data_IF_668959466180
#
_entry.id   IF_668959466180
#
_cell.length_a   1.000
_cell.length_b   1.000
_cell.length_c   1.000
_cell.angle_alpha   90.00
_cell.angle_beta   90.00
_cell.angle_gamma   90.00
#
_symmetry.space_group_name_H-M   'P 1'
#
loop_
_entity.id
_entity.type
_entity.pdbx_description
1 polymer ?
#
# COMPACT_ATOMS: atom_id res chain seq x y z
N UNK A 1 -40.31 -31.42 -28.41
CA UNK A 1 -38.78 -31.55 -27.32
C UNK A 1 -37.46 -30.18 -28.19
N UNK A 2 -37.70 -29.21 -26.95
CA UNK A 2 -36.78 -28.31 -28.05
C UNK A 2 -35.32 -28.44 -27.34
N UNK A 3 -34.35 -28.44 -27.81
CA UNK A 3 -33.16 -28.80 -27.11
C UNK A 3 -32.71 -27.43 -26.60
N UNK A 4 -32.29 -27.45 -25.37
CA UNK A 4 -31.72 -25.87 -25.30
C UNK A 4 -30.46 -25.89 -25.36
N UNK A 5 -29.49 -25.39 -26.12
CA UNK A 5 -27.60 -25.37 -26.35
C UNK A 5 -27.44 -24.09 -25.07
N UNK A 6 -27.01 -25.17 -24.35
CA UNK A 6 -26.01 -24.31 -23.27
C UNK A 6 -24.44 -23.94 -23.76
N UNK A 7 -24.04 -22.72 -24.28
CA UNK A 7 -23.43 -22.14 -24.36
C UNK A 7 -22.31 -22.10 -23.03
N UNK A 8 -21.64 -22.93 -23.00
CA UNK A 8 -20.65 -22.46 -21.70
C UNK A 8 -19.53 -21.42 -22.52
N UNK A 9 -19.63 -20.76 -21.74
CA UNK A 9 -18.04 -19.29 -22.45
C UNK A 9 -17.02 -19.95 -21.54
N UNK A 10 -15.95 -20.59 -21.62
CA UNK A 10 -14.98 -20.69 -20.95
C UNK A 10 -14.26 -19.25 -21.00
N UNK A 11 -14.05 -18.63 -19.96
CA UNK A 11 -13.24 -16.97 -20.39
C UNK A 11 -12.11 -17.64 -19.16
N UNK A 12 -11.25 -18.25 -20.00
CA UNK A 12 -10.04 -17.98 -20.03
C UNK A 12 -9.62 -16.85 -19.03
N UNK A 13 -9.10 -16.27 -17.78
CA UNK A 13 -8.70 -14.97 -17.44
C UNK A 13 -6.98 -15.69 -17.36
N UNK A 14 -6.50 -15.14 -18.87
CA UNK A 14 -5.38 -14.98 -18.54
C UNK A 14 -5.07 -14.18 -17.89
N UNK A 15 -4.35 -13.91 -16.74
CA UNK A 15 -3.98 -12.86 -16.64
C UNK A 15 -2.41 -12.85 -17.00
N UNK A 16 -2.29 -11.87 -18.02
CA UNK A 16 -0.93 -11.54 -18.47
C UNK A 16 -0.47 -10.42 -17.59
N UNK A 17 0.00 -10.42 -16.05
CA UNK A 17 1.18 -9.26 -16.21
C UNK A 17 1.74 -8.93 -17.41
N UNK A 18 1.45 -7.78 -17.88
CA UNK A 18 2.36 -7.27 -19.01
C UNK A 18 3.59 -6.90 -18.12
N UNK A 19 4.41 -6.93 -18.21
CA UNK A 19 5.43 -6.39 -17.55
C UNK A 19 6.38 -5.67 -19.04
N UNK A 20 5.84 -4.43 -19.04
CA UNK A 20 6.44 -3.85 -20.42
C UNK A 20 7.54 -2.77 -20.07
N UNK A 21 8.71 -3.95 -20.10
CA UNK A 21 9.96 -3.58 -20.00
C UNK A 21 10.49 -2.52 -21.64
N UNK A 22 9.89 -1.70 -21.06
CA UNK A 22 11.03 -0.74 -22.40
C UNK A 22 12.40 -0.38 -21.90
N UNK A 23 12.73 -1.56 -23.05
CA UNK A 23 14.20 -1.41 -23.26
C UNK A 23 14.52 -1.16 -24.67
N UNK A 24 15.20 0.30 -24.91
CA UNK A 24 15.22 0.35 -26.58
C UNK A 24 15.85 1.81 -26.19
N UNK A 25 17.48 1.54 -25.88
CA UNK A 25 18.12 3.06 -26.81
C UNK A 25 18.23 3.26 -27.97
N UNK A 26 17.25 5.20 -28.10
CA UNK A 26 17.65 5.85 -29.18
C UNK A 26 17.75 6.90 -29.15
N UNK A 27 18.92 7.93 -28.86
CA UNK A 27 19.01 9.08 -28.87
C UNK A 27 17.99 10.40 -29.68
N UNK A 28 17.75 10.66 -29.30
CA UNK A 28 16.44 11.79 -29.98
C UNK A 28 15.52 12.46 -29.11
N UNK A 29 16.50 14.41 -29.04
CA UNK A 29 15.14 15.40 -28.08
C UNK A 29 13.89 15.61 -28.85
N UNK A 30 12.93 15.07 -27.80
CA UNK A 30 11.57 15.19 -28.04
C UNK A 30 11.13 15.72 -26.40
N UNK A 31 10.68 16.90 -26.96
CA UNK A 31 9.84 17.55 -25.75
C UNK A 31 8.43 17.11 -25.63
N UNK A 32 8.46 15.62 -24.99
CA UNK A 32 6.78 15.24 -24.65
C UNK A 32 5.75 15.92 -23.53
N UNK A 33 5.37 17.36 -24.16
CA UNK A 33 4.13 17.45 -23.69
C UNK A 33 2.92 16.61 -23.84
N UNK A 34 2.93 15.72 -23.12
CA UNK A 34 1.95 14.59 -23.73
C UNK A 34 0.68 14.80 -22.93
N UNK A 35 -0.26 15.72 -23.48
CA UNK A 35 -1.68 15.52 -23.48
C UNK A 35 -2.13 14.71 -24.32
N UNK A 36 -2.88 13.53 -23.87
CA UNK A 36 -2.80 12.53 -24.51
C UNK A 36 -4.25 13.11 -25.49
N UNK A 37 -4.19 13.19 -26.14
CA UNK A 37 -5.37 13.44 -27.39
C UNK A 37 -6.14 12.34 -27.43
N UNK A 38 -7.70 12.27 -26.36
CA UNK A 38 -8.36 11.75 -25.99
C UNK A 38 -9.13 10.98 -27.45
N UNK A 39 -9.00 12.20 -28.29
CA UNK A 39 -10.01 12.05 -29.12
C UNK A 39 -9.62 10.55 -30.38
N UNK A 40 -8.54 10.57 -29.94
CA UNK A 40 -7.44 9.26 -30.92
C UNK A 40 -8.07 7.62 -29.73
N UNK A 41 -8.60 8.04 -28.45
CA UNK A 41 -9.25 6.70 -27.75
C UNK A 41 -10.28 5.87 -28.25
N UNK A 42 -10.32 4.94 -28.51
CA UNK A 42 -11.21 3.62 -29.11
C UNK A 42 -12.21 3.68 -27.98
N UNK A 43 -13.33 3.35 -28.10
CA UNK A 43 -14.47 3.40 -27.46
C UNK A 43 -14.66 4.60 -26.31
N UNK A 44 -14.34 6.12 -26.86
CA UNK A 44 -13.90 7.08 -25.66
C UNK A 44 -15.49 7.33 -25.28
N UNK A 45 -16.94 6.17 -25.76
CA UNK A 45 -18.46 6.81 -25.61
C UNK A 45 -18.66 5.53 -24.61
N UNK A 46 -17.46 5.03 -24.52
CA UNK A 46 -18.10 3.36 -23.55
C UNK A 46 -17.88 3.71 -22.03
N UNK A 47 -18.35 3.33 -21.27
CA UNK A 47 -18.47 3.27 -19.62
C UNK A 47 -16.92 2.82 -19.80
N UNK A 48 -15.95 3.27 -18.92
CA UNK A 48 -14.75 3.40 -17.97
C UNK A 48 -14.85 3.35 -16.89
N UNK A 49 -14.17 2.27 -16.50
CA UNK A 49 -13.50 2.12 -14.87
C UNK A 49 -12.32 2.07 -14.42
N UNK A 50 -12.00 2.88 -13.84
CA UNK A 50 -10.69 2.68 -13.20
C UNK A 50 -10.62 2.10 -11.57
N UNK A 51 -9.78 1.10 -11.62
CA UNK A 51 -10.22 0.30 -10.60
C UNK A 51 -8.54 0.16 -9.41
N UNK A 52 -8.36 -0.12 -8.49
CA UNK A 52 -7.49 -0.25 -7.18
C UNK A 52 -6.84 1.02 -7.04
N UNK A 53 -5.80 1.06 -7.90
CA UNK A 53 -4.93 2.63 -8.07
C UNK A 53 -5.77 3.58 -8.35
N UNK A 54 -6.12 5.01 -7.63
CA UNK A 54 -6.21 6.07 -7.54
C UNK A 54 -5.62 6.68 -9.29
N UNK A 55 -5.85 7.46 -10.50
CA UNK A 55 -5.57 8.07 -11.18
C UNK A 55 -5.03 8.94 -10.35
N UNK A 56 -3.22 9.28 -10.91
CA UNK A 56 -2.71 10.57 -10.02
C UNK A 56 -1.86 11.11 -10.88
N UNK A 57 -1.44 12.17 -11.13
CA UNK A 57 -0.22 13.06 -11.58
C UNK A 57 1.24 12.20 -11.35
N UNK A 58 1.86 12.02 -12.31
CA UNK A 58 2.71 11.13 -11.66
C UNK A 58 4.21 11.98 -11.12
N UNK A 59 4.14 13.52 -11.55
CA UNK A 59 4.68 14.27 -10.59
C UNK A 59 4.48 14.68 -9.41
N UNK A 60 3.04 15.18 -9.17
CA UNK A 60 3.18 15.50 -8.14
C UNK A 60 1.77 14.58 -7.04
N UNK A 61 1.90 13.66 -7.42
CA UNK A 61 1.23 12.65 -6.67
C UNK A 61 -0.79 13.14 -6.36
N UNK A 62 -1.31 14.23 -7.60
CA UNK A 62 -2.31 14.71 -6.93
C UNK A 62 -3.20 13.59 -7.79
N UNK A 63 -4.70 14.04 -7.72
CA UNK A 63 -5.38 13.25 -8.35
C UNK A 63 -5.69 14.12 -9.49
N UNK A 64 -5.83 13.40 -10.64
CA UNK A 64 -5.46 13.20 -11.89
C UNK A 64 -7.36 13.38 -12.43
N UNK A 65 -8.18 14.48 -12.36
CA UNK A 65 -9.36 15.22 -12.90
C UNK A 65 -9.75 15.07 -14.02
N UNK A 66 -8.61 14.91 -15.13
CA UNK A 66 -8.77 14.53 -16.73
C UNK A 66 -8.99 13.31 -16.29
N UNK A 67 -8.32 12.09 -16.32
CA UNK A 67 -8.34 10.86 -16.05
C UNK A 67 -9.91 10.30 -15.57
N UNK A 68 -10.12 11.15 -14.47
CA UNK A 68 -11.38 10.48 -13.81
C UNK A 68 -13.00 11.43 -15.00
N UNK A 69 -12.69 12.51 -15.33
CA UNK A 69 -13.78 13.24 -16.11
C UNK A 69 -13.17 12.49 -17.78
N UNK A 70 -13.39 11.22 -17.80
CA UNK A 70 -12.46 11.16 -19.79
C UNK A 70 -14.02 11.31 -20.61
N UNK A 71 -15.12 10.99 -19.88
CA UNK A 71 -16.66 10.61 -20.23
C UNK A 71 -17.31 10.91 -19.00
N UNK A 72 -18.47 11.11 -19.51
CA UNK A 72 -19.46 11.18 -18.31
C UNK A 72 -20.07 9.90 -17.91
N UNK A 73 -19.46 8.97 -18.13
CA UNK A 73 -19.46 7.47 -17.77
C UNK A 73 -18.23 6.78 -17.28
N UNK A 74 -17.25 7.36 -17.17
CA UNK A 74 -16.27 7.21 -16.05
C UNK A 74 -16.52 7.09 -14.92
N UNK A 75 -15.77 6.21 -14.09
CA UNK A 75 -15.97 5.41 -12.69
C UNK A 75 -14.83 5.31 -11.80
N UNK A 76 -14.25 5.16 -10.47
CA UNK A 76 -13.62 4.80 -10.17
C UNK A 76 -13.92 3.58 -8.70
N UNK A 77 -13.24 3.01 -8.81
CA UNK A 77 -13.37 1.89 -7.82
C UNK A 77 -12.08 1.15 -7.11
N UNK A 78 -11.80 1.54 -5.56
CA UNK A 78 -11.11 1.59 -5.59
C UNK A 78 -10.37 1.55 -3.73
N UNK A 79 -9.55 2.02 -2.68
CA UNK A 79 -9.67 1.68 -1.61
C UNK A 79 -9.49 3.48 -0.75
N UNK A 80 -9.30 3.28 0.33
CA UNK A 80 -8.55 4.88 0.89
C UNK A 80 -7.22 4.34 0.99
N UNK A 81 -6.37 4.91 0.61
CA UNK A 81 -5.11 4.49 1.12
C UNK A 81 -4.88 5.48 2.46
N UNK A 82 -5.38 6.52 2.52
CA UNK A 82 -4.79 7.18 3.74
C UNK A 82 -5.73 6.43 5.37
N UNK A 83 -6.94 5.69 5.03
CA UNK A 83 -7.61 4.75 5.73
C UNK A 83 -6.42 3.90 6.10
N UNK A 84 -6.13 2.91 5.08
CA UNK A 84 -5.44 1.63 5.09
C UNK A 84 -3.95 2.31 5.89
N UNK A 85 -3.60 3.32 5.43
CA UNK A 85 -2.41 3.95 6.19
C UNK A 85 -2.34 4.12 7.66
N UNK A 86 -3.46 4.94 8.25
CA UNK A 86 -3.82 5.18 9.58
C UNK A 86 -3.77 3.79 10.20
N UNK A 87 -4.95 3.22 9.28
CA UNK A 87 -4.85 1.28 10.06
C UNK A 87 -3.63 0.89 10.20
N UNK A 88 -2.45 0.83 9.27
CA UNK A 88 -1.14 0.44 9.36
C UNK A 88 -0.51 0.66 10.48
N UNK A 89 -0.74 1.96 10.77
CA UNK A 89 -0.11 2.95 11.74
C UNK A 89 -0.76 2.28 13.05
N UNK A 90 -1.44 2.31 13.26
CA UNK A 90 -2.39 2.06 14.38
C UNK A 90 -1.98 0.95 14.72
N UNK A 91 -2.23 -0.52 14.06
CA UNK A 91 -1.80 -2.02 14.49
C UNK A 91 -0.16 -1.57 14.48
N UNK A 92 0.90 -1.38 14.30
CA UNK A 92 2.23 -1.34 14.80
C UNK A 92 2.12 -0.21 16.29
N UNK A 93 1.19 0.42 16.31
CA UNK A 93 1.29 1.11 18.19
C UNK A 93 0.75 0.32 18.63
N UNK A 94 -0.68 -0.37 18.24
CA UNK A 94 -1.34 -1.31 19.38
C UNK A 94 -0.52 -2.48 19.54
N UNK A 95 0.39 -3.15 18.45
CA UNK A 95 1.28 -4.65 18.87
C UNK A 95 3.25 -3.53 19.81
N UNK A 96 3.17 -2.49 20.20
CA UNK A 96 4.59 -1.58 20.80
C UNK A 96 3.69 -1.96 22.12
N UNK A 97 2.15 -0.89 22.52
CA UNK A 97 1.62 -1.16 23.89
C UNK A 97 1.32 -2.55 24.06
N UNK A 98 0.98 -3.52 23.20
CA UNK A 98 0.38 -5.38 24.10
C UNK A 98 2.06 -5.74 23.86
N UNK A 99 3.30 -4.92 23.49
CA UNK A 99 4.39 -6.12 23.66
C UNK A 99 5.58 -5.62 23.97
N UNK A 100 6.03 -4.23 24.26
CA UNK A 100 7.01 -3.04 24.49
C UNK A 100 7.96 -3.71 25.37
N UNK A 101 7.84 -4.58 26.86
CA UNK A 101 8.95 -4.79 27.31
C UNK A 101 9.54 -6.63 26.64
N UNK A 102 8.88 -7.08 25.69
CA UNK A 102 9.61 -8.58 24.79
C UNK A 102 9.78 -7.60 23.58
N UNK A 103 9.85 -6.62 23.14
CA UNK A 103 10.56 -6.30 21.56
C UNK A 103 11.65 -4.99 22.02
N UNK A 104 11.72 -4.21 22.90
CA UNK A 104 12.87 -4.25 22.74
C UNK A 104 13.95 -5.19 23.13
N UNK A 105 14.59 -5.45 22.79
CA UNK A 105 15.70 -6.67 22.72
C UNK A 105 17.03 -6.06 23.06
N UNK A 106 17.13 -5.25 23.06
CA UNK A 106 18.27 -4.56 23.94
C UNK A 106 17.86 -4.62 25.10
N UNK A 107 16.81 -3.92 25.34
CA UNK A 107 16.80 -2.90 26.62
C UNK A 107 16.93 -1.85 27.08
N UNK A 108 17.36 -0.93 26.01
CA UNK A 108 17.80 0.05 25.97
C UNK A 108 16.62 1.14 26.13
N UNK A 109 15.31 0.95 25.96
CA UNK A 109 13.84 1.66 26.44
C UNK A 109 13.97 2.38 25.17
N UNK A 110 14.76 1.60 23.93
CA UNK A 110 14.38 2.65 22.26
C UNK A 110 13.67 1.45 21.43
N UNK A 111 12.85 1.44 21.19
CA UNK A 111 11.86 1.05 19.95
C UNK A 111 12.38 1.24 18.42
N UNK A 112 13.63 0.25 17.89
CA UNK A 112 13.96 0.77 16.53
C UNK A 112 13.68 -0.04 15.75
N UNK A 113 12.98 0.95 15.11
CA UNK A 113 12.10 0.27 13.56
C UNK A 113 12.72 0.46 12.33
N UNK A 114 12.28 -0.02 11.45
CA UNK A 114 13.12 -0.24 10.20
C UNK A 114 12.42 0.05 8.78
N UNK A 115 11.99 0.55 7.57
CA UNK A 115 11.01 0.56 6.97
C UNK A 115 11.18 0.29 5.58
N UNK A 116 10.24 -0.53 4.99
CA UNK A 116 10.55 -0.52 3.33
C UNK A 116 9.67 0.05 2.71
N UNK A 117 10.18 0.95 1.53
CA UNK A 117 9.37 2.10 0.95
C UNK A 117 9.08 1.65 -0.07
N UNK A 118 7.73 1.56 -1.21
CA UNK A 118 7.75 0.94 -2.44
C UNK A 118 7.79 1.70 -3.52
N UNK A 119 7.48 2.90 -3.74
CA UNK A 119 8.02 4.15 -4.43
C UNK A 119 7.88 5.45 -3.98
N UNK A 120 8.62 6.28 -4.04
CA UNK A 120 9.22 7.35 -3.33
C UNK A 120 7.85 8.21 -4.11
N UNK A 121 7.49 8.00 -5.34
CA UNK A 121 6.38 8.76 -6.38
C UNK A 121 4.74 8.39 -6.17
N UNK A 122 4.57 6.84 -5.32
CA UNK A 122 3.41 6.69 -5.78
C UNK A 122 2.60 6.72 -4.56
N UNK A 123 1.61 6.98 -5.10
CA UNK A 123 0.02 8.16 -4.05
C UNK A 123 0.20 6.65 -2.38
N UNK A 124 0.10 5.52 -2.71
CA UNK A 124 -0.48 4.70 -1.94
C UNK A 124 1.06 4.35 -0.89
N UNK A 125 2.41 4.50 -1.55
CA UNK A 125 3.82 4.42 -0.84
C UNK A 125 3.91 5.44 -0.29
N UNK A 126 3.37 6.88 -0.24
CA UNK A 126 3.50 8.23 0.35
C UNK A 126 2.49 7.99 1.34
N UNK A 127 1.14 7.18 1.21
CA UNK A 127 0.40 7.36 2.20
C UNK A 127 0.57 6.54 3.57
N UNK A 128 1.31 5.24 2.98
CA UNK A 128 1.49 4.46 4.05
C UNK A 128 2.63 4.37 4.78
N UNK A 129 4.09 5.00 3.90
CA UNK A 129 4.87 5.75 4.64
C UNK A 129 4.43 6.90 5.72
N UNK A 130 3.71 7.64 5.36
CA UNK A 130 3.19 8.80 6.20
C UNK A 130 2.52 8.34 7.47
N UNK A 131 1.69 7.66 7.21
CA UNK A 131 0.32 6.74 8.15
C UNK A 131 1.43 6.16 9.24
N UNK A 132 1.81 5.27 8.93
CA UNK A 132 2.76 4.33 9.64
C UNK A 132 3.97 6.09 10.87
N UNK A 133 4.57 6.75 10.09
CA UNK A 133 5.23 7.84 11.11
C UNK A 133 4.67 8.56 11.95
N UNK A 134 3.20 9.24 11.07
CA UNK A 134 2.84 10.05 11.91
C UNK A 134 2.10 9.49 12.88
N UNK A 135 1.20 7.67 12.95
CA UNK A 135 0.62 7.21 14.02
C UNK A 135 2.01 6.87 14.86
N UNK A 136 3.51 6.81 15.18
CA UNK A 136 4.56 6.71 15.47
C UNK A 136 4.90 7.59 16.53
N UNK A 137 4.49 8.64 15.58
CA UNK A 137 5.19 10.12 15.99
C UNK A 137 6.06 10.27 15.37
N UNK A 138 6.79 9.36 14.46
CA UNK A 138 8.22 9.60 14.18
C UNK A 138 8.43 10.70 12.67
N UNK A 139 7.25 10.94 12.38
CA UNK A 139 7.50 11.85 10.94
C UNK A 139 7.33 13.16 11.45
N UNK A 140 8.21 14.16 10.38
CA UNK A 140 8.43 16.01 10.93
C UNK A 140 7.47 16.34 9.96
N UNK A 141 6.57 17.17 10.93
CA UNK A 141 5.29 17.13 11.03
C UNK A 141 5.06 18.68 9.50
N UNK A 142 6.55 19.20 9.54
CA UNK A 142 6.40 20.36 8.53
C UNK A 142 6.83 19.83 6.97
N UNK A 143 5.89 19.71 5.88
CA UNK A 143 6.63 19.11 4.93
C UNK A 143 5.65 17.73 4.80
N UNK A 144 4.37 17.53 3.82
CA UNK A 144 3.94 15.97 3.74
C UNK A 144 4.84 15.27 2.96
N UNK A 145 5.76 15.82 2.11
CA UNK A 145 6.49 15.71 1.01
C UNK A 145 7.78 14.88 1.28
N UNK A 146 8.07 15.31 2.44
CA UNK A 146 8.77 15.28 3.19
C UNK A 146 9.31 14.23 3.99
N UNK A 147 8.01 13.99 4.97
CA UNK A 147 7.64 12.47 5.58
C UNK A 147 7.37 11.25 4.92
N UNK A 148 7.34 11.27 3.81
CA UNK A 148 6.84 10.51 2.40
C UNK A 148 8.69 9.58 2.40
N UNK A 149 9.98 10.76 2.32
CA UNK A 149 10.94 10.52 1.73
C UNK A 149 11.73 9.33 2.41
N UNK A 150 12.69 8.78 2.43
CA UNK A 150 13.99 7.81 3.33
C UNK A 150 14.17 8.98 4.10
N UNK A 151 14.53 8.05 5.46
CA UNK A 151 15.29 8.42 6.63
C UNK A 151 16.79 9.20 5.72
N UNK A 152 17.24 10.38 6.07
CA UNK A 152 18.30 10.58 5.85
C UNK A 152 18.54 12.00 4.55
N UNK A 153 16.79 11.62 4.01
CA UNK A 153 16.81 12.33 2.96
C UNK A 153 17.02 13.83 2.76
N UNK A 154 17.96 14.73 2.56
CA UNK A 154 17.91 16.18 2.27
C UNK A 154 16.93 16.97 1.31
N UNK A 155 16.05 17.54 1.48
CA UNK A 155 15.28 18.28 0.72
C UNK A 155 15.26 19.65 1.31
N UNK A 156 15.64 20.25 0.42
CA UNK A 156 15.68 22.35 0.80
C UNK A 156 16.30 22.11 1.97
N UNK A 157 17.42 21.83 2.37
CA UNK A 157 18.61 22.37 3.44
C UNK A 157 17.72 21.52 4.60
N UNK A 158 16.71 20.85 4.53
CA UNK A 158 16.20 20.19 6.21
C UNK A 158 16.45 19.10 6.33
N UNK A 159 17.68 18.18 6.78
CA UNK A 159 18.05 17.73 6.98
C UNK A 159 17.81 16.63 7.86
N UNK A 160 16.27 15.95 8.49
CA UNK A 160 15.45 15.49 8.88
C UNK A 160 14.10 15.27 8.10
N UNK A 161 13.95 13.80 7.77
CA UNK A 161 12.41 13.50 7.60
C UNK A 161 11.80 12.91 8.26
N UNK A 162 12.86 12.40 9.57
CA UNK A 162 11.96 12.01 10.50
C UNK A 162 12.91 12.36 12.05
N UNK A 163 12.22 12.02 13.39
CA UNK A 163 12.33 12.68 14.40
C UNK A 163 12.26 11.39 15.52
N UNK A 164 13.02 11.05 16.58
CA UNK A 164 12.36 10.50 17.68
C UNK A 164 11.17 11.37 18.18
N UNK A 165 10.53 9.66 18.25
CA UNK A 165 9.23 9.83 19.16
C UNK A 165 8.82 9.22 20.66
N UNK A 166 7.61 9.98 21.78
CA UNK A 166 7.63 9.10 22.99
C UNK A 166 6.59 8.20 22.66
N UNK A 167 6.55 7.20 23.54
CA UNK A 167 5.57 6.02 23.71
C UNK A 167 5.44 5.68 24.95
N UNK A 168 4.27 6.13 25.76
CA UNK A 168 4.10 5.69 27.22
C UNK A 168 3.05 4.27 27.32
N UNK A 169 3.85 2.85 27.52
CA UNK A 169 2.98 2.06 27.86
C UNK A 169 3.14 1.31 29.54
N UNK A 170 1.99 1.76 29.64
CA UNK A 170 1.33 1.01 31.24
C UNK A 170 2.65 2.36 32.30
N UNK A 171 2.48 3.53 31.57
CA UNK A 171 3.50 4.28 32.64
C UNK A 171 5.01 4.02 32.39
N UNK A 172 5.30 3.81 31.83
CA UNK A 172 6.77 3.57 31.25
C UNK A 172 6.81 3.90 30.27
N UNK A 173 7.91 5.10 30.05
CA UNK A 173 7.63 5.79 28.48
C UNK A 173 9.62 5.11 27.80
N UNK A 174 9.11 4.66 26.52
CA UNK A 174 9.41 4.22 25.55
C UNK A 174 9.93 5.59 24.56
N UNK A 175 11.31 5.61 24.29
CA UNK A 175 10.89 6.20 22.68
C UNK A 175 11.42 5.53 21.58
N UNK A 176 10.55 5.87 20.31
CA UNK A 176 10.45 5.33 19.18
C UNK A 176 11.35 5.75 18.33
N UNK A 177 11.85 4.90 17.56
CA UNK A 177 13.12 5.64 16.47
C UNK A 177 13.31 5.04 15.22
N UNK A 178 12.97 5.75 14.05
CA UNK A 178 13.56 5.21 12.76
C UNK A 178 14.78 5.11 12.57
N UNK A 179 15.35 3.60 12.54
CA UNK A 179 16.71 3.15 12.66
C UNK A 179 17.52 3.84 11.09
N UNK A 180 15.96 3.34 10.21
CA UNK A 180 16.70 3.23 8.72
C UNK A 180 15.22 3.20 7.91
N UNK A 181 15.45 4.09 6.41
CA UNK A 181 14.30 3.56 5.47
C UNK A 181 14.53 3.95 4.32
N UNK A 182 14.73 2.91 3.30
CA UNK A 182 15.12 2.55 2.20
C UNK A 182 14.12 2.66 0.81
N UNK A 183 13.91 3.11 -0.36
CA UNK A 183 12.83 2.73 -1.23
C UNK A 183 13.47 1.14 -1.81
N UNK A 184 12.72 0.66 -2.08
CA UNK A 184 12.76 -0.40 -2.53
C UNK A 184 12.81 -0.59 -4.37
N UNK A 185 14.06 -0.29 -4.64
CA UNK A 185 13.96 0.04 -5.82
C UNK A 185 14.78 -0.57 -6.35
N UNK A 186 15.02 -1.93 -7.49
CA UNK A 186 16.00 -2.74 -8.16
C UNK A 186 17.31 -1.58 -9.01
N UNK A 187 18.53 -2.32 -9.27
CA UNK A 187 19.52 -1.72 -10.63
C UNK A 187 18.77 -1.11 -11.38
N UNK A 188 17.44 -2.51 -12.22
CA UNK A 188 16.94 -1.88 -13.61
C UNK A 188 15.73 -0.89 -13.17
N UNK A 189 15.59 0.09 -11.90
CA UNK A 189 14.51 1.33 -11.79
C UNK A 189 12.94 0.21 -11.15
N UNK A 190 13.22 -0.98 -11.12
CA UNK A 190 11.90 -1.47 -10.86
C UNK A 190 11.40 -1.45 -9.48
N UNK A 191 10.75 -0.36 -8.84
CA UNK A 191 10.41 -0.53 -7.53
C UNK A 191 9.45 -1.57 -6.85
N UNK A 192 8.97 -1.53 -5.75
CA UNK A 192 8.37 -2.63 -4.66
C UNK A 192 8.96 -3.75 -5.46
N UNK A 193 10.13 -3.56 -5.32
CA UNK A 193 11.15 -5.10 -5.35
C UNK A 193 11.64 -5.66 -3.93
N UNK A 194 11.13 -6.83 -3.98
CA UNK A 194 11.40 -7.86 -2.54
C UNK A 194 12.55 -8.58 -2.81
N UNK A 195 13.28 -8.88 -3.48
CA UNK A 195 14.83 -8.91 -3.77
C UNK A 195 15.48 -7.89 -3.15
N UNK A 196 15.42 -6.46 -3.15
CA UNK A 196 15.91 -5.51 -2.46
C UNK A 196 15.53 -5.18 -1.58
N UNK A 197 14.54 -5.54 -1.01
CA UNK A 197 14.21 -5.62 0.73
C UNK A 197 14.51 -6.62 1.55
N UNK A 198 14.81 -7.68 0.45
CA UNK A 198 15.50 -9.02 1.30
C UNK A 198 17.13 -8.76 1.79
N UNK A 199 17.77 -7.55 0.88
CA UNK A 199 18.80 -7.24 0.71
C UNK A 199 19.36 -6.00 1.53
N UNK A 200 18.26 -5.37 1.77
CA UNK A 200 18.20 -4.11 2.86
C UNK A 200 18.27 -4.28 4.32
N UNK A 201 17.20 -5.72 4.59
CA UNK A 201 17.37 -6.10 6.09
C UNK A 201 18.60 -6.72 6.46
N UNK A 202 19.46 -7.31 5.53
CA UNK A 202 20.71 -7.91 5.85
C UNK A 202 21.44 -6.44 6.14
N UNK A 203 21.61 -5.40 5.43
CA UNK A 203 22.69 -4.75 5.57
C UNK A 203 22.15 -3.50 6.76
N UNK A 204 20.70 -3.50 6.62
CA UNK A 204 20.35 -2.91 8.39
C UNK A 204 20.61 -3.84 9.44
N UNK A 205 20.56 -4.68 9.28
CA UNK A 205 20.79 -5.49 10.32
C UNK A 205 22.46 -5.80 11.05
N UNK A 206 23.50 -5.74 9.98
CA UNK A 206 24.91 -5.55 10.21
C UNK A 206 24.91 -3.72 10.81
N UNK A 207 24.25 -3.04 10.67
CA UNK A 207 24.07 -1.62 10.75
C UNK A 207 23.78 -1.45 12.31
N UNK A 208 22.77 -2.06 12.50
CA UNK A 208 22.07 -1.70 13.83
C UNK A 208 21.59 -3.29 14.60
N UNK A 209 21.66 -4.54 14.48
CA UNK A 209 21.90 -5.90 14.90
C UNK A 209 20.49 -5.82 15.88
N UNK A 210 20.65 -5.85 16.92
CA UNK A 210 19.49 -6.05 17.94
C UNK A 210 18.80 -4.74 18.47
N UNK A 211 19.55 -3.61 17.87
CA UNK A 211 18.44 -2.15 18.00
C UNK A 211 17.21 -2.31 16.82
N UNK A 212 17.21 -3.19 16.06
CA UNK A 212 15.96 -3.31 15.27
C UNK A 212 14.46 -4.14 16.25
N UNK A 213 14.00 -3.37 16.21
CA UNK A 213 12.83 -4.78 17.10
C UNK A 213 11.34 -4.60 16.39
N UNK A 214 11.50 -3.89 15.12
CA UNK A 214 10.32 -3.92 14.49
C UNK A 214 10.64 -3.42 12.99
N UNK A 215 10.18 -4.61 11.85
CA UNK A 215 9.91 -4.37 10.65
C UNK A 215 8.29 -3.88 10.06
N UNK A 216 8.97 -2.78 9.18
CA UNK A 216 7.56 -2.28 8.89
C UNK A 216 8.19 -2.33 6.98
N UNK A 217 6.63 -2.63 6.16
CA UNK A 217 6.78 -2.26 4.92
C UNK A 217 5.64 -1.91 4.18
N UNK A 218 5.33 -0.95 3.05
CA UNK A 218 4.70 -0.62 2.36
C UNK A 218 3.57 -1.80 1.70
N UNK A 219 4.40 -2.98 1.34
CA UNK A 219 3.20 -4.45 0.93
C UNK A 219 4.04 -5.54 1.75
N UNK A 220 3.06 -6.71 1.81
CA UNK A 220 3.19 -8.26 1.79
C UNK A 220 4.67 -8.66 1.19
N UNK A 221 4.51 -8.36 -0.16
CA UNK A 221 5.48 -8.80 -0.46
C UNK A 221 7.20 -8.49 -0.65
N UNK A 222 7.53 -6.76 0.18
CA UNK A 222 8.86 -6.91 0.46
C UNK A 222 8.68 -7.41 1.83
N UNK A 223 7.80 -6.96 2.53
CA UNK A 223 7.66 -7.45 4.11
C UNK A 223 7.83 -8.71 4.27
N UNK A 224 7.34 -10.08 3.82
CA UNK A 224 7.74 -11.23 3.30
C UNK A 224 9.24 -11.92 3.21
N UNK A 225 9.93 -10.88 2.24
CA UNK A 225 11.07 -11.22 1.83
C UNK A 225 12.06 -10.73 3.21
N UNK A 226 11.33 -9.66 3.60
CA UNK A 226 12.38 -9.50 4.67
C UNK A 226 11.86 -9.99 5.95
N UNK A 227 11.18 -10.63 6.25
CA UNK A 227 10.71 -11.71 7.38
C UNK A 227 10.90 -12.67 6.84
N UNK A 228 11.34 -13.62 5.92
CA UNK A 228 11.64 -15.12 5.59
C UNK A 228 13.31 -14.45 5.33
N UNK A 229 14.13 -13.86 4.75
CA UNK A 229 15.34 -13.36 5.27
C UNK A 229 15.94 -13.25 6.58
N UNK A 230 15.24 -12.70 7.45
CA UNK A 230 16.11 -12.53 8.92
C UNK A 230 15.07 -12.12 9.84
N UNK A 231 13.78 -11.62 9.94
CA UNK A 231 12.98 -11.13 11.04
C UNK A 231 12.31 -12.56 11.47
N UNK A 232 12.40 -13.42 10.90
CA UNK A 232 11.53 -14.64 11.43
C UNK A 232 12.42 -15.42 12.20
N UNK A 233 13.76 -15.68 12.15
CA UNK A 233 14.45 -16.36 13.09
C UNK A 233 15.02 -15.57 14.38
N UNK A 234 14.90 -14.30 14.19
CA UNK A 234 15.14 -13.36 14.99
C UNK A 234 13.87 -12.54 16.05
N UNK A 235 12.79 -13.71 15.33
CA UNK A 235 11.23 -13.22 15.86
C UNK A 235 11.52 -11.64 16.01
N UNK A 236 11.39 -11.22 15.38
CA UNK A 236 11.48 -9.64 15.13
C UNK A 236 9.79 -9.09 14.11
N UNK A 237 8.90 -8.88 14.68
CA UNK A 237 7.28 -8.64 13.98
C UNK A 237 7.95 -8.10 12.77
N UNK A 238 7.42 -8.41 11.50
CA UNK A 238 6.92 -7.41 10.56
C UNK A 238 5.71 -7.18 10.06
N UNK A 239 5.67 -5.74 9.76
CA UNK A 239 4.09 -5.35 9.52
C UNK A 239 3.81 -4.92 7.93
N UNK A 240 2.99 -5.76 7.35
CA UNK A 240 2.98 -5.29 5.86
C UNK A 240 1.94 -4.62 5.28
N UNK A 241 1.22 -5.02 3.68
CA UNK A 241 0.07 -4.28 3.70
C UNK A 241 -0.39 -4.89 2.52
N UNK A 242 -1.78 -5.46 1.92
CA UNK A 242 -2.22 -6.11 0.65
C UNK A 242 -3.00 -7.54 1.68
N UNK A 243 -2.96 -7.98 2.33
CA UNK A 243 -3.20 -8.88 3.00
C UNK A 243 -2.89 -10.18 2.02
N UNK A 244 -1.98 -10.42 1.62
CA UNK A 244 -1.32 -11.54 0.90
C UNK A 244 -1.63 -13.05 1.49
N UNK A 245 -2.02 -14.15 0.99
CA UNK A 245 -2.12 -15.38 1.36
C UNK A 245 -1.34 -15.53 2.57
N UNK A 246 0.01 -15.84 1.98
CA UNK A 246 1.41 -16.48 2.19
C UNK A 246 1.86 -15.30 3.65
N UNK A 247 1.58 -13.98 3.71
CA UNK A 247 1.57 -13.11 5.14
C UNK A 247 0.44 -13.42 5.83
N UNK A 248 -1.03 -13.52 5.91
CA UNK A 248 -2.02 -13.67 6.33
C UNK A 248 -1.17 -15.23 7.29
N UNK A 249 -1.07 -16.14 6.45
CA UNK A 249 -0.48 -17.35 6.72
C UNK A 249 0.54 -17.24 7.64
N UNK A 250 1.67 -16.33 7.71
CA UNK A 250 2.67 -16.45 8.34
C UNK A 250 2.39 -15.39 9.84
N UNK A 251 1.17 -14.49 9.72
CA UNK A 251 1.02 -14.33 11.68
C UNK A 251 1.04 -15.35 12.29
N UNK A 252 0.80 -16.50 12.10
CA UNK A 252 0.79 -17.79 13.17
C UNK A 252 2.47 -17.84 13.11
N UNK A 253 2.96 -17.80 12.37
CA UNK A 253 5.19 -17.66 12.43
C UNK A 253 5.80 -16.53 13.19
N UNK A 254 4.51 -15.52 13.70
CA UNK A 254 4.94 -14.17 13.73
C UNK A 254 5.26 -13.13 13.14
N UNK A 255 4.57 -13.57 11.72
CA UNK A 255 4.68 -12.07 11.07
C UNK A 255 3.20 -11.13 11.92
N UNK A 256 3.80 -9.37 12.10
CA UNK A 256 3.13 -8.83 13.04
C UNK A 256 1.47 -8.60 12.45
N UNK A 257 1.81 -8.31 11.07
CA UNK A 257 -0.13 -8.56 10.75
C UNK A 257 0.27 -7.67 9.62
N UNK A 258 -1.12 -7.57 8.70
CA UNK A 258 -0.93 -6.80 7.64
C UNK A 258 -2.24 -6.34 6.79
N UNK A 259 -2.42 -5.68 6.50
CA UNK A 259 -3.95 -4.70 6.15
C UNK A 259 -4.39 -4.69 5.27
N UNK A 260 -5.71 -5.53 5.08
CA UNK A 260 -6.31 -5.62 3.53
C UNK A 260 -7.22 -4.79 3.12
N UNK A 261 -6.76 -4.48 1.60
CA UNK A 261 -7.26 -3.44 1.16
C UNK A 261 -8.58 -3.97 -0.08
N UNK A 262 -9.23 -5.18 0.39
CA UNK A 262 -10.54 -5.88 -0.26
C UNK A 262 -9.78 -6.02 -1.54
N UNK A 263 -9.31 -6.80 -2.53
CA UNK A 263 -8.92 -6.32 -3.87
C UNK A 263 -9.98 -7.38 -4.80
N UNK A 264 -10.27 -8.16 -3.89
CA UNK A 264 -11.31 -9.40 -4.32
C UNK A 264 -13.06 -8.57 -4.55
N UNK A 265 -13.16 -7.53 -3.21
CA UNK A 265 -14.46 -6.61 -3.53
C UNK A 265 -14.42 -5.30 -4.63
N UNK A 266 -13.21 -4.74 -4.77
CA UNK A 266 -12.61 -3.93 -5.71
C UNK A 266 -12.98 -4.60 -6.79
N UNK A 267 -12.40 -5.66 -7.50
CA UNK A 267 -12.97 -6.88 -8.64
C UNK A 267 -14.22 -6.56 -8.72
N UNK A 268 -14.84 -6.97 -7.98
CA UNK A 268 -16.48 -7.34 -7.70
C UNK A 268 -17.60 -6.10 -8.45
N UNK A 269 -17.06 -5.05 -7.63
CA UNK A 269 -17.58 -3.73 -7.82
C UNK A 269 -17.20 -3.41 -8.78
N UNK A 270 -16.25 -3.35 -9.59
CA UNK A 270 -15.42 -2.58 -10.76
C UNK A 270 -16.46 -3.17 -11.67
N UNK A 271 -16.98 -4.53 -11.71
CA UNK A 271 -17.34 -5.36 -12.78
C UNK A 271 -19.00 -5.26 -12.83
N UNK A 272 -19.34 -4.83 -11.44
CA UNK A 272 -20.66 -4.41 -11.00
C UNK A 272 -21.81 -3.34 -11.39
N UNK A 273 -19.91 -2.17 -11.22
CA UNK A 273 -20.16 -0.54 -11.69
C UNK A 273 -20.15 -0.89 -13.53
N UNK A 274 -19.31 -1.25 -14.09
CA UNK A 274 -19.28 -1.56 -15.35
C UNK A 274 -21.24 -1.41 -16.40
N UNK A 275 -21.21 -3.15 -15.36
CA UNK A 275 -22.56 -3.25 -15.89
C UNK A 275 -23.64 -2.87 -15.94
N UNK A 276 -23.85 -2.46 -14.60
CA UNK A 276 -25.23 -1.32 -14.68
C UNK A 276 -24.88 -0.13 -15.35
N UNK A 277 -23.15 0.74 -15.72
CA UNK A 277 -23.18 1.47 -16.22
C UNK A 277 -23.64 1.34 -17.51
N UNK A 278 -23.55 0.06 -18.21
CA UNK A 278 -23.69 -0.42 -19.69
C UNK A 278 -24.99 -1.04 -19.96
N UNK A 279 -25.90 -1.40 -18.67
CA UNK A 279 -28.07 -1.74 -19.13
C UNK A 279 -28.13 -0.52 -19.10
N UNK A 280 -27.48 0.91 -18.32
CA UNK A 280 -28.23 2.23 -18.34
C UNK A 280 -28.90 1.78 -17.12
N UNK A 281 -28.71 1.26 -16.17
CA UNK A 281 -29.06 1.22 -14.44
C UNK A 281 -28.36 2.34 -13.84
N UNK A 282 -28.89 2.38 -12.65
CA UNK A 282 -28.34 3.24 -11.72
C UNK A 282 -26.85 2.50 -10.96
N UNK A 283 -25.79 3.32 -11.35
CA UNK A 283 -24.73 2.39 -10.99
C UNK A 283 -24.49 1.95 -9.44
N UNK A 284 -25.25 2.39 -8.86
CA UNK A 284 -25.47 1.68 -7.29
C UNK A 284 -26.65 0.55 -7.38
N UNK A 285 -26.79 0.35 -8.19
CA UNK A 285 -27.87 -0.95 -8.24
C UNK A 285 -26.90 -2.23 -7.76
N UNK A 286 -27.56 -2.53 -6.94
CA UNK A 286 -27.06 -4.13 -5.98
C UNK A 286 -25.67 -3.89 -5.78
N UNK A 287 -25.57 -3.10 -5.47
CA UNK A 287 -24.02 -2.54 -4.45
C UNK A 287 -24.81 -1.67 -2.94
N UNK A 288 -24.20 -3.25 -2.07
CA UNK A 288 -24.16 -2.77 -0.40
C UNK A 288 -23.88 -1.77 0.34
N UNK A 289 -24.50 -1.26 1.16
CA UNK A 289 -23.81 -0.13 1.63
C UNK A 289 -23.12 -1.38 2.70
N UNK A 290 -22.03 -0.67 3.66
CA UNK A 290 -20.55 -0.84 4.58
C UNK A 290 -21.02 -1.72 5.73
N UNK A 291 -22.63 -2.07 5.75
CA UNK A 291 -22.50 -2.81 7.31
C UNK A 291 -22.70 -4.21 6.24
N UNK A 292 -22.43 -4.81 5.46
CA UNK A 292 -23.21 -5.90 4.83
C UNK A 292 -22.11 -6.90 4.20
N UNK A 293 -21.04 -7.50 5.31
CA UNK A 293 -20.20 -8.09 4.72
C UNK A 293 -18.65 -7.41 4.35
N UNK A 294 -18.56 -5.87 4.62
CA UNK A 294 -17.19 -5.21 4.68
C UNK A 294 -17.35 -4.60 3.36
N UNK A 295 -18.32 -4.62 2.55
CA UNK A 295 -17.97 -4.18 1.16
C UNK A 295 -18.54 -2.73 1.29
N UNK A 296 -17.42 -1.83 2.36
CA UNK A 296 -17.58 -0.36 2.37
C UNK A 296 -17.93 0.54 1.39
N UNK A 297 -18.20 1.33 0.72
CA UNK A 297 -18.44 2.54 -0.32
C UNK A 297 -18.08 3.49 0.68
N UNK A 298 -17.23 4.30 0.96
CA UNK A 298 -17.17 5.40 1.31
C UNK A 298 -17.38 6.58 -0.01
N UNK A 299 -18.01 7.53 0.64
CA UNK A 299 -18.58 8.47 -1.24
C UNK A 299 -17.54 9.27 -0.68
N UNK A 300 -16.60 9.29 -1.98
CA UNK A 300 -15.92 10.51 -2.64
C UNK A 300 -16.59 11.34 -3.20
N UNK A 301 -15.92 13.07 -3.59
CA UNK A 301 -17.12 13.56 -4.08
C UNK A 301 -17.50 12.78 -5.89
N UNK A 302 -16.70 11.61 -6.98
CA UNK A 302 -16.77 11.05 -7.60
C UNK A 302 -16.62 9.63 -7.35
N UNK A 303 -16.23 9.25 -6.40
CA UNK A 303 -15.66 7.81 -6.53
C UNK A 303 -15.98 7.28 -5.33
N UNK A 304 -15.79 5.72 -5.61
CA UNK A 304 -16.13 4.94 -4.31
C UNK A 304 -15.23 4.27 -3.52
N UNK A 305 -14.91 3.77 -2.40
CA UNK A 305 -13.47 3.35 -1.69
C UNK A 305 -14.15 1.80 -0.73
N UNK A 306 -13.59 1.13 -1.13
CA UNK A 306 -13.46 -0.42 -0.17
C UNK A 306 -13.19 0.17 1.05
N UNK A 307 -13.49 -0.13 2.16
CA UNK A 307 -12.92 -0.53 3.34
C UNK A 307 -12.18 -1.12 3.58
N UNK A 308 -10.63 0.05 4.31
CA UNK A 308 -9.93 -1.22 4.50
C UNK A 308 -9.89 -2.09 5.58
N UNK A 309 -8.69 -3.10 5.90
CA UNK A 309 -9.12 -4.02 7.28
C UNK A 309 -8.25 -4.45 7.59
N UNK A 310 -7.76 -4.22 9.00
CA UNK A 310 -6.32 -4.70 9.15
C UNK A 310 -6.49 -5.84 9.82
N UNK A 311 -5.65 -7.11 9.45
CA UNK A 311 -5.26 -8.65 10.05
C UNK A 311 -4.26 -8.89 11.12
N UNK A 312 -3.56 -8.86 11.96
CA UNK A 312 -3.25 -9.01 13.27
C UNK A 312 -3.85 -10.21 13.88
N UNK A 313 -2.27 -10.78 14.49
CA UNK A 313 -2.09 -12.38 15.67
C UNK A 313 -3.79 -11.63 16.88
N UNK A 314 -3.74 -10.78 17.17
CA UNK A 314 -4.62 -10.08 18.24
C UNK A 314 -6.23 -10.54 17.32
N UNK A 315 -6.88 -10.73 16.46
CA UNK A 315 -7.73 -10.96 15.46
C UNK A 315 -7.98 -11.93 15.14
N UNK A 316 -6.96 -12.87 14.96
CA UNK A 316 -7.15 -14.60 14.46
C UNK A 316 -7.94 -15.38 15.82
N UNK A 317 -8.11 -14.70 17.15
CA UNK A 317 -9.15 -15.97 17.99
C UNK A 317 -10.10 -15.12 17.87
N UNK A 318 -10.94 -15.06 17.24
CA UNK A 318 -12.44 -15.28 16.69
C UNK A 318 -13.30 -16.01 15.87
#
# INVERSE_FOLDING_TARGET
MKKKKVFALMMAATLALSLAGCGGSSSGDSKSSGSSDSSSVANKDKPLCWFNRQPSNSSTGELDKEALNFNKDTYYVGFDANQGAELQGEMVVDYIKANADKIDRNGDGVIGYVLAIGDIGHNDSIARTRGVRAALGTGVKDGDEVASKPAGTNVDGKAKVVQDAKIDVDGKEFTVRELASQEMKNSAGATWDAATAGNAIGTWEASFGDQIDIVVSNNDGMGMSMFNAWAKDNKVPTFGYDANSDAVAAIADGYGGTISQHADVQAYLTLRVLRNALDGADVDTGIGTADDAGNCLTEGEDYRYSEDRKSTRLNSSH
#
